data_IF_906814959643
#
_entry.id   IF_906814959643
#
_cell.length_a   1.000
_cell.length_b   1.000
_cell.length_c   1.000
_cell.angle_alpha   90.00
_cell.angle_beta   90.00
_cell.angle_gamma   90.00
#
_symmetry.space_group_name_H-M   'P 1'
#
loop_
_entity.id
_entity.type
_entity.pdbx_description
1 polymer ?
#
# COMPACT_ATOMS: atom_id res chain seq x y z
N UNK A 1 -13.49 3.43 -35.24
CA UNK A 1 -13.36 1.74 -34.17
C UNK A 1 -12.02 1.41 -34.17
N UNK A 2 -11.48 1.19 -35.32
CA UNK A 2 -10.26 1.07 -35.28
C UNK A 2 -8.82 1.83 -35.07
N UNK A 3 -9.36 3.33 -35.09
CA UNK A 3 -8.46 4.01 -34.27
C UNK A 3 -8.38 3.70 -32.84
N UNK A 4 -9.49 3.70 -32.33
CA UNK A 4 -9.65 3.48 -30.87
C UNK A 4 -9.05 2.32 -30.37
N UNK A 5 -9.22 1.18 -30.95
CA UNK A 5 -8.42 -0.45 -30.73
C UNK A 5 -6.87 -0.44 -30.94
N UNK A 6 -6.68 0.38 -31.92
CA UNK A 6 -4.67 0.87 -32.20
C UNK A 6 -4.47 0.99 -30.66
N UNK A 7 -5.24 2.70 -30.24
CA UNK A 7 -4.73 3.66 -29.79
C UNK A 7 -4.62 2.63 -28.25
N UNK A 8 -5.71 1.77 -27.55
CA UNK A 8 -5.72 0.74 -26.78
C UNK A 8 -4.80 -0.65 -26.81
N UNK A 9 -4.02 -0.58 -28.00
CA UNK A 9 -2.88 -1.89 -28.23
C UNK A 9 -1.52 -1.30 -28.43
N UNK A 10 -1.42 -0.09 -28.17
CA UNK A 10 -0.19 0.82 -28.10
C UNK A 10 0.24 0.94 -26.89
N UNK A 11 -0.49 0.50 -25.84
CA UNK A 11 -0.26 0.60 -24.61
C UNK A 11 0.50 -0.60 -23.99
N UNK A 12 1.65 -0.43 -22.89
CA UNK A 12 1.89 -1.84 -22.90
C UNK A 12 1.73 -2.52 -21.40
N UNK A 13 0.26 -1.89 -21.47
CA UNK A 13 0.21 -2.56 -19.68
C UNK A 13 -1.70 -3.05 -20.21
N UNK A 14 -1.73 -3.89 -19.34
CA UNK A 14 -3.34 -4.48 -19.81
C UNK A 14 -4.69 -3.54 -19.08
N UNK A 15 -5.45 -3.28 -20.22
CA UNK A 15 -6.12 -2.68 -20.35
C UNK A 15 -7.69 -2.92 -20.18
N UNK A 16 -8.86 -2.61 -18.77
CA UNK A 16 -10.00 -3.87 -18.87
C UNK A 16 -10.79 -2.71 -18.63
N UNK A 17 -12.10 -2.61 -19.23
CA UNK A 17 -12.87 -1.53 -18.56
C UNK A 17 -14.05 -2.54 -18.59
N UNK A 18 -15.04 -1.77 -17.15
CA UNK A 18 -16.32 -2.60 -16.43
C UNK A 18 -16.79 -1.43 -16.54
N UNK A 19 -18.66 -2.28 -16.59
CA UNK A 19 -19.98 -1.05 -15.98
C UNK A 19 -20.20 -0.88 -14.64
N UNK A 20 -21.18 -0.45 -14.72
CA UNK A 20 -21.62 0.30 -13.40
C UNK A 20 -21.97 -1.00 -12.63
N UNK A 21 -22.25 -2.28 -12.96
CA UNK A 21 -21.97 -3.48 -12.29
C UNK A 21 -21.22 -4.34 -12.27
N UNK A 22 -19.68 -3.78 -12.22
CA UNK A 22 -18.76 -4.24 -12.17
C UNK A 22 -18.57 -5.75 -13.56
N UNK A 23 -18.97 -5.54 -14.19
CA UNK A 23 -18.49 -6.59 -15.73
C UNK A 23 -17.81 -6.17 -16.88
N UNK A 24 -17.04 -7.10 -17.40
CA UNK A 24 -15.82 -6.72 -18.17
C UNK A 24 -16.40 -6.32 -19.31
N UNK A 25 -16.38 -5.47 -20.23
CA UNK A 25 -17.18 -4.70 -21.48
C UNK A 25 -15.90 -4.35 -22.32
N UNK A 26 -14.44 -4.65 -21.43
CA UNK A 26 -13.78 -4.29 -23.06
C UNK A 26 -12.24 -4.91 -22.19
N UNK A 27 -11.45 -5.81 -23.01
CA UNK A 27 -10.21 -6.33 -22.31
C UNK A 27 -9.31 -5.80 -23.92
N UNK A 28 -8.02 -5.38 -23.33
CA UNK A 28 -6.92 -5.02 -24.68
C UNK A 28 -6.06 -6.26 -24.90
N UNK A 29 -5.29 -5.98 -26.10
CA UNK A 29 -4.62 -6.98 -26.42
C UNK A 29 -3.47 -7.50 -25.44
N UNK A 30 -2.73 -6.77 -24.86
CA UNK A 30 -1.75 -6.78 -23.64
C UNK A 30 -2.81 -7.34 -22.37
N UNK A 31 -4.31 -6.95 -22.31
CA UNK A 31 -4.80 -8.01 -21.00
C UNK A 31 -4.80 -9.03 -21.59
N UNK A 32 -4.99 -10.12 -22.83
CA UNK A 32 -5.14 -11.11 -22.61
C UNK A 32 -3.70 -11.82 -22.47
N UNK A 33 -2.28 -10.93 -23.19
CA UNK A 33 -1.26 -11.81 -22.87
C UNK A 33 -1.34 -12.14 -21.54
N UNK A 34 -1.51 -10.87 -20.65
CA UNK A 34 -1.19 -11.25 -19.21
C UNK A 34 -2.15 -11.87 -18.36
N UNK A 35 -3.14 -11.98 -18.94
CA UNK A 35 -4.10 -13.12 -18.39
C UNK A 35 -3.81 -14.69 -18.67
N UNK A 36 -3.47 -14.87 -19.76
CA UNK A 36 -2.50 -15.97 -20.50
C UNK A 36 -1.47 -16.35 -19.73
N UNK A 37 -0.75 -15.61 -19.24
CA UNK A 37 0.46 -15.52 -18.19
C UNK A 37 0.17 -15.97 -17.05
N UNK A 38 -1.22 -15.34 -16.65
CA UNK A 38 -1.41 -15.71 -14.97
C UNK A 38 -1.89 -17.04 -15.02
N UNK A 39 -2.42 -17.90 -15.81
CA UNK A 39 -3.33 -19.04 -15.74
C UNK A 39 -4.22 -19.20 -16.15
N UNK A 40 -4.73 -17.98 -17.13
CA UNK A 40 -6.39 -17.89 -17.02
C UNK A 40 -6.73 -18.24 -18.40
N UNK A 41 -6.90 -19.24 -19.12
CA UNK A 41 -7.22 -20.01 -20.27
C UNK A 41 -8.16 -19.11 -21.09
N UNK A 42 -8.35 -18.65 -22.50
CA UNK A 42 -9.50 -18.07 -23.09
C UNK A 42 -9.53 -16.87 -22.93
N UNK A 43 -9.10 -15.42 -22.50
CA UNK A 43 -9.12 -14.33 -21.82
C UNK A 43 -10.26 -13.71 -22.45
N UNK A 44 -10.85 -14.00 -24.18
CA UNK A 44 -12.04 -13.40 -24.67
C UNK A 44 -13.70 -13.70 -23.24
N UNK A 45 -13.50 -15.24 -22.96
CA UNK A 45 -14.44 -15.42 -22.58
C UNK A 45 -15.11 -14.54 -21.41
N UNK A 46 -14.49 -13.61 -20.93
CA UNK A 46 -14.16 -12.72 -19.74
C UNK A 46 -15.20 -11.74 -19.83
N UNK A 47 -15.56 -11.37 -20.89
CA UNK A 47 -16.38 -10.79 -22.04
C UNK A 47 -17.84 -10.52 -20.84
N UNK A 48 -18.51 -10.00 -20.30
CA UNK A 48 -19.71 -9.89 -19.93
C UNK A 48 -19.57 -10.79 -18.29
N UNK A 49 -18.66 -11.21 -17.86
CA UNK A 49 -18.36 -11.79 -16.98
C UNK A 49 -17.96 -10.20 -15.53
N UNK A 50 -18.49 -10.90 -14.23
CA UNK A 50 -18.27 -10.11 -13.01
C UNK A 50 -16.37 -10.03 -12.70
N UNK A 51 -15.76 -8.82 -13.05
CA UNK A 51 -14.33 -8.66 -12.97
C UNK A 51 -13.65 -9.54 -11.47
N UNK A 52 -14.24 -9.90 -10.55
CA UNK A 52 -14.08 -10.32 -9.46
C UNK A 52 -13.57 -11.89 -9.90
N UNK A 53 -14.36 -12.28 -10.48
CA UNK A 53 -14.38 -13.77 -11.45
C UNK A 53 -12.44 -13.76 -11.80
N UNK A 54 -11.60 -12.54 -11.83
CA UNK A 54 -10.37 -12.39 -12.48
C UNK A 54 -9.29 -11.95 -11.88
N UNK A 55 -9.97 -10.82 -10.91
CA UNK A 55 -8.64 -9.97 -10.03
C UNK A 55 -9.45 -9.96 -9.03
N UNK A 56 -8.87 -10.33 -7.62
CA UNK A 56 -9.10 -10.34 -6.33
C UNK A 56 -8.51 -9.15 -5.35
N UNK A 57 -9.01 -8.35 -4.64
CA UNK A 57 -8.75 -7.67 -4.31
C UNK A 57 -8.67 -6.58 -3.98
N UNK A 58 -9.36 -5.77 -5.37
CA UNK A 58 -10.12 -4.41 -5.90
C UNK A 58 -11.01 -4.30 -5.07
N UNK A 59 -10.69 -3.28 -4.62
CA UNK A 59 -12.15 -2.26 -4.06
C UNK A 59 -12.74 -1.36 -5.22
N UNK A 60 -13.58 -1.93 -5.55
CA UNK A 60 -14.24 -1.60 -6.65
C UNK A 60 -15.77 -0.16 -6.06
N UNK A 61 -15.97 0.20 -4.79
CA UNK A 61 -16.73 1.12 -4.22
C UNK A 61 -16.56 2.07 -4.12
N UNK A 62 -14.99 2.36 -3.87
CA UNK A 62 -14.60 3.55 -3.55
C UNK A 62 -14.94 4.36 -5.70
N UNK A 63 -14.40 3.32 -6.26
CA UNK A 63 -14.70 4.04 -8.18
C UNK A 63 -15.70 4.18 -8.40
N UNK A 64 -16.81 2.77 -8.08
CA UNK A 64 -17.73 3.12 -8.70
C UNK A 64 -19.37 3.92 -8.13
N UNK A 65 -18.97 3.69 -6.45
CA UNK A 65 -19.85 4.53 -5.51
C UNK A 65 -19.15 6.19 -5.60
N UNK A 66 -18.22 5.88 -5.21
CA UNK A 66 -17.50 7.14 -4.72
C UNK A 66 -16.97 8.50 -5.79
N UNK A 67 -17.02 7.85 -7.05
CA UNK A 67 -16.34 7.89 -8.67
C UNK A 67 -14.64 8.53 -8.15
N UNK A 68 -14.20 8.05 -7.37
CA UNK A 68 -12.98 8.43 -6.75
C UNK A 68 -12.02 7.44 -7.61
N UNK A 69 -10.89 7.79 -8.22
CA UNK A 69 -9.58 7.14 -8.81
C UNK A 69 -8.86 6.28 -7.37
N UNK A 70 -8.25 4.95 -7.90
CA UNK A 70 -7.68 4.47 -7.27
C UNK A 70 -6.43 3.49 -7.89
N UNK A 71 -4.78 3.80 -7.11
CA UNK A 71 -4.16 4.35 -7.55
C UNK A 71 -3.31 3.04 -7.17
N UNK A 72 -2.27 2.00 -8.32
CA UNK A 72 -1.12 1.28 -7.79
C UNK A 72 -1.43 0.42 -6.38
N UNK A 73 -2.74 -0.45 -6.90
CA UNK A 73 -3.72 -1.63 -5.87
C UNK A 73 -2.53 -2.80 -5.90
N UNK A 74 -2.35 -3.73 -5.74
CA UNK A 74 -1.88 -4.75 -5.30
C UNK A 74 -3.08 -5.74 -5.78
N UNK A 75 -2.72 -6.47 -7.02
CA UNK A 75 -4.46 -7.35 -7.57
C UNK A 75 -3.21 -8.72 -7.45
N UNK A 76 -4.21 -9.35 -6.92
CA UNK A 76 -3.99 -11.24 -7.63
C UNK A 76 -4.75 -11.52 -8.64
N UNK A 77 -4.16 -11.90 -9.81
CA UNK A 77 -4.77 -12.48 -10.21
C UNK A 77 -4.13 -14.36 -11.26
N UNK A 78 -4.77 -14.76 -10.82
CA UNK A 78 -4.04 -16.53 -10.75
C UNK A 78 -2.71 -16.21 -9.88
N UNK A 79 -1.77 -17.08 -10.14
CA UNK A 79 -0.39 -16.97 -9.56
C UNK A 79 0.11 -15.34 -9.72
N UNK A 80 0.07 -14.48 -10.35
CA UNK A 80 0.78 -13.70 -10.66
C UNK A 80 0.42 -12.58 -10.08
N UNK A 81 1.11 -11.53 -9.32
CA UNK A 81 0.92 -10.29 -8.52
C UNK A 81 0.89 -9.16 -9.50
N UNK A 82 0.07 -8.31 -9.80
CA UNK A 82 0.01 -7.03 -10.47
C UNK A 82 -0.17 -5.80 -10.24
N UNK A 83 0.00 -4.96 -10.32
CA UNK A 83 -0.06 -2.97 -9.79
C UNK A 83 -0.90 -2.70 -10.70
N UNK A 84 -2.61 -2.72 -9.96
CA UNK A 84 -3.38 -1.91 -10.77
C UNK A 84 -3.48 -0.50 -10.33
N UNK A 85 -4.38 0.69 -11.78
CA UNK A 85 -5.33 1.70 -11.40
C UNK A 85 -6.23 1.64 -11.56
N UNK A 86 -7.21 1.88 -11.15
CA UNK A 86 -8.92 1.93 -11.38
C UNK A 86 -8.99 3.57 -11.46
N UNK A 87 -9.46 3.98 -12.50
CA UNK A 87 -10.31 5.20 -12.96
C UNK A 87 -11.82 5.45 -12.99
N UNK A 88 -12.54 5.94 -12.40
CA UNK A 88 -14.00 5.69 -12.46
C UNK A 88 -14.68 6.61 -14.09
N UNK A 89 -15.46 5.61 -14.96
CA UNK A 89 -15.86 6.71 -16.14
C UNK A 89 -16.75 7.51 -16.02
N UNK A 90 -17.04 8.95 -16.48
CA UNK A 90 -19.08 8.92 -16.37
C UNK A 90 -19.37 9.44 -17.92
N UNK A 91 -20.18 8.95 -17.52
CA UNK A 91 -21.42 9.16 -18.55
C UNK A 91 -22.45 9.99 -17.94
N UNK A 92 -22.42 11.21 -18.79
CA UNK A 92 -23.60 12.62 -18.40
C UNK A 92 -23.83 12.76 -17.34
N UNK A 93 -22.48 12.96 -16.11
CA UNK A 93 -22.07 13.03 -15.18
C UNK A 93 -22.66 12.09 -13.87
N UNK A 94 -22.69 11.02 -14.39
CA UNK A 94 -23.41 9.67 -13.73
C UNK A 94 -22.34 8.81 -13.84
N UNK A 95 -21.59 8.08 -12.66
CA UNK A 95 -20.68 7.15 -13.13
C UNK A 95 -21.25 5.99 -13.87
N UNK A 96 -21.03 5.79 -14.93
CA UNK A 96 -21.11 4.51 -16.55
C UNK A 96 -19.76 3.51 -16.36
N UNK A 97 -19.17 3.55 -14.93
CA UNK A 97 -17.99 2.26 -14.82
C UNK A 97 -16.84 2.71 -14.65
N UNK A 98 -15.86 1.99 -14.70
CA UNK A 98 -14.45 1.96 -14.66
C UNK A 98 -13.29 1.71 -15.74
N UNK A 99 -12.16 1.87 -15.96
CA UNK A 99 -11.27 1.70 -16.60
C UNK A 99 -9.83 1.04 -15.53
N UNK A 100 -9.39 -0.50 -15.96
CA UNK A 100 -8.21 -0.56 -14.97
C UNK A 100 -7.42 -0.59 -16.05
N UNK A 101 -6.08 -0.34 -15.47
CA UNK A 101 -4.98 -0.54 -16.34
C UNK A 101 -3.95 -1.21 -15.01
N UNK A 102 -3.21 -1.87 -15.61
CA UNK A 102 -2.68 -3.02 -14.72
C UNK A 102 -1.38 -3.47 -15.31
N UNK A 103 0.18 -3.35 -14.74
CA UNK A 103 0.87 -4.32 -14.96
C UNK A 103 1.49 -5.59 -13.88
N UNK A 104 2.13 -5.78 -14.71
CA UNK A 104 3.11 -7.07 -13.74
C UNK A 104 4.23 -6.49 -13.06
N UNK A 105 3.99 -6.60 -11.44
CA UNK A 105 4.84 -6.53 -10.60
C UNK A 105 6.47 -6.91 -10.80
N UNK A 106 7.41 -6.20 -11.10
CA UNK A 106 8.53 -6.63 -11.28
C UNK A 106 9.72 -6.94 -9.95
N UNK A 107 10.69 -7.98 -10.37
CA UNK A 107 11.55 -8.46 -9.05
C UNK A 107 12.13 -6.86 -8.20
N UNK A 108 12.39 -6.16 -9.35
CA UNK A 108 13.34 -5.02 -9.65
C UNK A 108 12.43 -3.85 -8.82
N UNK A 109 11.24 -3.53 -9.13
CA UNK A 109 10.43 -2.69 -8.00
C UNK A 109 9.87 -3.24 -7.05
N UNK A 110 10.26 -4.47 -6.49
CA UNK A 110 9.81 -5.13 -5.52
C UNK A 110 11.37 -4.94 -4.27
N UNK A 111 12.04 -5.41 -5.13
CA UNK A 111 13.58 -5.15 -4.34
C UNK A 111 13.61 -3.81 -4.37
N UNK A 112 13.98 -2.35 -5.14
CA UNK A 112 12.96 -1.19 -4.66
C UNK A 112 12.78 -0.50 -3.43
N UNK A 113 11.55 -1.39 -3.43
CA UNK A 113 10.51 -1.31 -2.44
C UNK A 113 11.01 -1.56 -0.77
N UNK A 114 11.78 -3.17 -1.27
CA UNK A 114 12.58 -3.22 0.24
C UNK A 114 14.03 -2.56 0.43
N UNK A 115 14.03 -1.96 -0.52
CA UNK A 115 15.32 -1.06 0.00
C UNK A 115 15.05 0.20 0.45
N UNK A 116 14.04 0.85 -0.34
CA UNK A 116 13.21 1.94 0.80
C UNK A 116 12.90 1.81 2.51
N UNK A 117 12.44 0.69 2.43
CA UNK A 117 12.36 0.31 3.68
C UNK A 117 13.15 -0.10 4.80
N UNK A 118 14.30 -0.60 4.16
CA UNK A 118 15.64 -1.12 4.98
C UNK A 118 16.19 0.73 5.37
N UNK A 119 16.40 1.71 4.37
CA UNK A 119 16.86 2.99 4.20
C UNK A 119 15.83 3.87 5.24
N UNK A 120 14.31 3.60 5.45
CA UNK A 120 13.50 4.22 6.39
C UNK A 120 13.97 3.86 7.50
N UNK A 121 14.13 2.24 8.19
CA UNK A 121 14.45 1.57 9.31
C UNK A 121 15.93 2.22 9.70
N UNK A 122 17.14 2.63 8.80
CA UNK A 122 18.01 3.06 9.42
C UNK A 122 18.42 4.02 9.95
N UNK A 123 17.16 5.17 9.06
CA UNK A 123 17.13 6.36 9.31
C UNK A 123 16.84 6.83 10.60
N UNK A 124 15.29 5.73 11.04
CA UNK A 124 14.37 5.78 12.45
C UNK A 124 15.24 5.33 13.42
N UNK A 125 16.27 4.12 13.07
CA UNK A 125 17.26 4.13 14.27
C UNK A 125 18.38 4.92 14.75
N UNK A 126 18.61 5.71 13.25
CA UNK A 126 19.64 6.94 13.67
C UNK A 126 19.11 7.78 14.69
N UNK A 127 17.71 8.25 14.41
CA UNK A 127 17.47 9.35 15.04
C UNK A 127 17.18 8.44 16.73
N UNK A 128 16.59 7.77 16.44
CA UNK A 128 16.39 7.09 18.02
C UNK A 128 18.35 6.97 18.75
N UNK A 129 19.58 6.58 18.17
CA UNK A 129 20.23 6.66 18.87
C UNK A 129 20.44 8.49 18.66
N UNK A 130 20.51 9.11 18.19
CA UNK A 130 20.32 10.67 18.83
C UNK A 130 19.68 10.73 19.85
N UNK A 131 18.60 10.58 19.65
CA UNK A 131 17.64 10.83 21.05
C UNK A 131 18.13 10.09 22.50
N UNK A 132 18.86 9.13 22.31
CA UNK A 132 19.55 8.43 23.25
C UNK A 132 20.99 8.83 23.91
N UNK A 133 21.51 9.39 22.87
CA UNK A 133 22.62 10.06 23.14
C UNK A 133 22.56 11.94 23.83
N UNK A 134 20.98 12.09 23.23
CA UNK A 134 21.61 13.50 23.84
C UNK A 134 20.64 12.91 25.59
N UNK A 135 19.60 12.58 25.52
CA UNK A 135 19.55 11.78 26.81
C UNK A 135 20.91 11.58 27.66
N UNK A 136 21.79 11.06 27.53
CA UNK A 136 22.83 10.65 28.17
C UNK A 136 23.59 12.14 28.36
N UNK A 137 23.74 13.18 27.48
CA UNK A 137 24.50 14.31 27.41
C UNK A 137 23.85 15.13 28.54
N UNK A 138 22.58 15.32 28.70
CA UNK A 138 21.79 15.33 29.63
C UNK A 138 21.87 14.79 31.17
N UNK A 139 22.28 13.78 31.55
CA UNK A 139 22.32 12.99 32.93
C UNK A 139 23.84 13.26 33.07
N UNK A 140 24.72 13.07 32.01
CA UNK A 140 26.36 13.19 32.38
C UNK A 140 26.50 15.11 32.68
N UNK A 141 25.79 15.91 32.24
CA UNK A 141 25.89 17.33 32.74
C UNK A 141 25.31 17.84 34.18
N UNK A 142 24.00 16.88 34.57
CA UNK A 142 23.45 17.07 35.41
C UNK A 142 24.57 16.49 36.53
N UNK A 143 24.84 15.32 36.43
CA UNK A 143 26.32 14.85 37.15
C UNK A 143 27.43 15.63 37.49
N UNK A 144 28.10 16.02 36.69
CA UNK A 144 28.96 16.92 36.80
C UNK A 144 29.06 18.33 37.38
N UNK A 145 27.35 18.54 36.96
CA UNK A 145 26.68 20.44 38.09
C UNK A 145 26.56 19.82 39.36
N UNK A 146 26.59 18.48 39.82
CA UNK A 146 25.78 18.19 41.24
C UNK A 146 24.78 18.43 41.58
N UNK A 147 23.86 18.03 40.41
CA UNK A 147 22.24 18.54 40.50
C UNK A 147 21.25 17.35 39.85
N UNK A 148 21.59 16.61 41.68
CA UNK A 148 21.17 15.55 41.66
C UNK A 148 19.46 15.23 41.90
N UNK A 149 18.64 16.67 42.15
CA UNK A 149 17.64 16.52 42.28
C UNK A 149 16.63 16.54 40.67
N UNK A 150 17.63 17.46 40.00
CA UNK A 150 16.76 17.58 38.61
C UNK A 150 17.37 16.52 37.70
N UNK A 151 18.11 15.51 37.99
CA UNK A 151 18.71 14.46 37.59
C UNK A 151 17.77 12.98 37.89
N UNK A 152 17.28 13.39 39.44
CA UNK A 152 15.80 12.31 39.30
C UNK A 152 14.26 12.43 38.86
N UNK A 153 14.46 14.22 38.41
CA UNK A 153 13.33 14.30 37.89
C UNK A 153 13.28 14.25 36.26
N UNK A 154 14.75 14.02 35.96
CA UNK A 154 14.89 13.92 33.92
C UNK A 154 14.65 12.40 33.94
N UNK A 155 14.69 11.47 34.92
CA UNK A 155 15.36 9.97 34.97
C UNK A 155 13.40 9.62 35.23
N UNK A 156 13.15 10.16 36.24
CA UNK A 156 11.27 10.05 35.64
C UNK A 156 10.56 10.17 34.81
N UNK A 157 11.00 11.73 34.17
CA UNK A 157 10.14 11.62 32.99
C UNK A 157 10.47 10.89 31.68
N UNK A 158 12.08 10.82 31.33
CA UNK A 158 12.11 9.09 30.94
C UNK A 158 11.45 8.24 30.79
N UNK A 159 11.52 7.71 32.28
CA UNK A 159 10.53 6.43 32.67
C UNK A 159 9.06 6.61 32.31
N UNK A 160 8.55 7.53 32.44
CA UNK A 160 7.10 7.95 32.44
C UNK A 160 6.71 8.06 31.14
N UNK A 161 7.44 8.50 30.08
CA UNK A 161 7.08 8.74 28.64
C UNK A 161 7.12 7.74 28.08
N UNK A 162 8.00 6.55 28.36
CA UNK A 162 8.06 5.44 27.59
C UNK A 162 6.99 4.37 28.47
N UNK A 163 6.26 4.70 29.34
CA UNK A 163 5.14 3.78 29.75
C UNK A 163 3.86 4.31 29.21
N UNK A 164 3.73 5.64 28.82
CA UNK A 164 2.67 6.31 28.13
C UNK A 164 2.73 5.87 26.33
N UNK A 165 4.02 6.00 25.88
CA UNK A 165 4.30 5.44 24.89
C UNK A 165 3.75 3.84 24.47
N UNK A 166 3.78 2.82 25.65
CA UNK A 166 3.52 1.44 25.41
C UNK A 166 1.95 1.20 25.67
N UNK A 167 1.63 2.22 26.08
CA UNK A 167 0.04 2.21 26.62
C UNK A 167 -0.96 2.44 25.82
N UNK A 168 -0.20 3.49 25.20
CA UNK A 168 -0.77 4.11 23.44
C UNK A 168 -0.86 3.20 22.62
N UNK A 169 0.25 2.49 22.34
CA UNK A 169 0.64 1.83 21.12
C UNK A 169 0.07 0.27 21.34
N UNK A 170 -0.12 -0.15 23.10
CA UNK A 170 -1.30 -1.60 23.11
C UNK A 170 -2.44 -0.91 23.15
N UNK A 171 -3.61 0.18 23.21
CA UNK A 171 -4.54 0.91 23.09
C UNK A 171 -5.05 0.98 22.06
N UNK A 172 -4.32 1.06 21.19
CA UNK A 172 -4.26 1.38 19.43
C UNK A 172 -3.99 -0.18 18.81
N UNK A 173 -3.24 -0.80 18.90
CA UNK A 173 -3.43 -2.22 18.32
C UNK A 173 -4.51 -3.29 18.96
N UNK A 174 -5.35 -3.69 17.91
CA UNK A 174 -6.21 -4.61 18.35
C UNK A 174 -5.61 -6.09 18.62
N UNK A 175 -4.12 -6.41 18.18
CA UNK A 175 -4.08 -7.77 18.66
C UNK A 175 -2.59 -7.49 19.22
N UNK A 176 -2.84 -7.98 19.97
CA UNK A 176 -2.18 -7.92 21.69
C UNK A 176 -0.31 -8.84 20.93
N UNK A 177 -0.67 -9.39 20.67
CA UNK A 177 0.26 -10.57 20.46
C UNK A 177 1.90 -9.50 19.63
N UNK A 178 1.02 -8.47 18.47
CA UNK A 178 1.82 -7.66 17.73
C UNK A 178 2.28 -6.62 19.08
N UNK A 179 1.42 -5.99 19.64
CA UNK A 179 1.65 -5.66 20.81
C UNK A 179 3.07 -5.92 21.56
N UNK A 180 3.02 -6.95 22.24
CA UNK A 180 3.84 -7.81 22.50
C UNK A 180 5.52 -7.42 21.58
N UNK A 181 5.08 -8.10 20.15
CA UNK A 181 6.36 -7.54 19.48
C UNK A 181 6.96 -6.76 19.49
N UNK A 182 6.50 -5.32 19.33
CA UNK A 182 6.61 -4.02 19.27
C UNK A 182 6.89 -3.57 20.58
N UNK A 183 6.71 -4.07 22.02
CA UNK A 183 7.16 -3.46 23.00
C UNK A 183 8.24 -3.99 23.50
N UNK A 184 8.44 -5.58 23.54
CA UNK A 184 9.50 -6.08 23.92
C UNK A 184 11.08 -6.05 23.15
N UNK A 185 11.08 -5.35 22.15
CA UNK A 185 12.31 -4.64 21.97
C UNK A 185 12.91 -3.44 22.61
#
# INVERSE_FOLDING_TARGET
LQERNALLNSVKEGVVAINKDAEITLINTESEFLFAQAGIPNPHTLLGKPLETVMNGLTLDTVLKEGRATLDMPVQVGSVLFIATLVPLFDNGHIGGAIITFRKKTELEELANQLTGVRNYADALRAQTHEFMNKMHVIMGLIDMKAYDELKQFTMEIANNRQAEAAYVVTRLKDITLAGFILGK
#
